data_IF_609578337763
#
_entry.id   IF_609578337763
#
_cell.length_a   1.000
_cell.length_b   1.000
_cell.length_c   1.000
_cell.angle_alpha   90.00
_cell.angle_beta   90.00
_cell.angle_gamma   90.00
#
_symmetry.space_group_name_H-M   'P 1'
#
loop_
_entity.id
_entity.type
_entity.pdbx_description
1 polymer ?
#
# COMPACT_ATOMS: atom_id res chain seq x y z
N UNK A 1 5.64 -16.88 -9.56
CA UNK A 1 6.50 -16.64 -10.29
C UNK A 1 6.09 -15.40 -11.32
N UNK A 2 4.50 -15.40 -11.55
CA UNK A 2 3.94 -14.36 -12.05
C UNK A 2 4.04 -12.91 -11.45
N UNK A 3 3.32 -12.97 -9.79
CA UNK A 3 3.39 -12.07 -9.01
C UNK A 3 4.55 -11.37 -8.98
N UNK A 4 5.82 -11.88 -8.79
CA UNK A 4 7.20 -11.52 -8.27
C UNK A 4 7.57 -10.29 -10.08
N UNK A 5 7.14 -11.01 -11.00
CA UNK A 5 7.70 -10.55 -12.57
C UNK A 5 6.91 -9.14 -12.75
N UNK A 6 5.38 -9.56 -12.15
CA UNK A 6 4.38 -7.99 -12.45
C UNK A 6 5.12 -7.20 -11.32
N UNK A 7 5.57 -7.47 -10.07
CA UNK A 7 5.98 -6.61 -9.29
C UNK A 7 7.08 -5.53 -9.70
N UNK A 8 8.30 -6.87 -10.20
CA UNK A 8 9.43 -6.21 -10.77
C UNK A 8 9.28 -4.88 -12.14
N UNK A 9 8.56 -5.13 -12.89
CA UNK A 9 7.66 -4.65 -14.06
C UNK A 9 7.11 -3.42 -13.58
N UNK A 10 6.27 -3.36 -12.12
CA UNK A 10 5.99 -2.11 -11.60
C UNK A 10 7.12 -1.01 -11.03
N UNK A 11 8.33 -1.68 -10.31
CA UNK A 11 9.28 -1.29 -9.78
C UNK A 11 10.29 -0.82 -10.80
N UNK A 12 10.35 -1.34 -12.10
CA UNK A 12 11.02 -0.87 -13.08
C UNK A 12 11.10 0.25 -13.41
N UNK A 13 9.53 1.18 -13.51
CA UNK A 13 9.41 2.72 -13.59
C UNK A 13 9.62 3.34 -11.63
N UNK A 14 10.26 3.00 -11.31
CA UNK A 14 10.55 3.64 -10.49
C UNK A 14 12.10 4.41 -10.36
N UNK A 15 12.86 3.69 -11.48
CA UNK A 15 13.99 4.23 -12.11
C UNK A 15 13.92 5.72 -12.70
N UNK A 16 12.46 5.54 -14.05
CA UNK A 16 12.12 7.00 -14.16
C UNK A 16 11.69 7.90 -13.21
N UNK A 17 10.86 7.36 -12.32
CA UNK A 17 9.97 8.02 -11.19
C UNK A 17 11.57 9.23 -10.75
N UNK A 18 12.74 8.05 -10.38
CA UNK A 18 14.16 9.08 -9.58
C UNK A 18 14.30 10.30 -10.10
N UNK A 19 14.49 9.98 -12.00
CA UNK A 19 14.79 11.24 -12.75
C UNK A 19 13.76 12.17 -12.51
N UNK A 20 12.85 11.61 -12.91
CA UNK A 20 11.49 13.03 -12.63
C UNK A 20 11.32 13.74 -11.12
N UNK A 21 11.70 13.34 -9.97
CA UNK A 21 12.21 13.48 -8.61
C UNK A 21 13.64 14.17 -8.80
N UNK A 22 14.09 13.98 -9.38
CA UNK A 22 15.83 14.74 -9.38
C UNK A 22 15.01 16.61 -9.74
N UNK A 23 14.26 16.34 -10.54
CA UNK A 23 13.76 17.43 -11.89
C UNK A 23 12.84 18.10 -10.58
N UNK A 24 12.19 17.71 -9.87
CA UNK A 24 11.18 18.46 -8.87
C UNK A 24 12.03 18.99 -7.83
N UNK A 25 13.63 18.28 -7.45
CA UNK A 25 13.99 18.92 -6.09
C UNK A 25 14.68 20.03 -6.64
N UNK A 26 14.57 20.07 -7.95
CA UNK A 26 15.65 21.39 -8.27
C UNK A 26 14.55 22.75 -8.55
N UNK A 27 13.08 22.57 -7.86
CA UNK A 27 12.05 23.40 -8.02
C UNK A 27 12.91 23.95 -7.01
N UNK A 28 12.60 25.79 -6.70
CA UNK A 28 13.17 26.58 -5.19
C UNK A 28 11.84 26.43 -4.77
N UNK A 29 10.76 26.89 -5.27
CA UNK A 29 9.73 27.07 -4.31
C UNK A 29 9.10 25.58 -4.18
N UNK A 30 9.79 24.39 -4.12
CA UNK A 30 8.75 23.15 -3.18
C UNK A 30 9.55 23.14 -2.11
N UNK A 31 8.68 22.55 -1.30
CA UNK A 31 9.47 22.47 0.26
C UNK A 31 10.31 21.16 0.25
N UNK A 32 11.43 21.08 0.68
CA UNK A 32 12.17 19.75 0.52
C UNK A 32 12.29 18.80 1.55
N UNK A 33 11.65 19.42 2.60
CA UNK A 33 11.21 18.50 3.66
C UNK A 33 10.19 17.43 3.62
N UNK A 34 8.98 17.79 2.76
CA UNK A 34 7.72 16.58 2.12
C UNK A 34 8.19 15.69 1.60
N UNK A 35 7.81 14.38 2.01
CA UNK A 35 7.42 12.96 0.98
C UNK A 35 7.04 13.48 -0.29
N UNK A 36 7.37 13.25 -1.44
CA UNK A 36 6.71 13.21 -2.77
C UNK A 36 6.98 11.78 -3.50
N UNK A 37 5.74 11.47 -3.75
CA UNK A 37 5.48 10.61 -4.32
C UNK A 37 5.56 10.49 -6.11
N UNK A 38 6.14 9.81 -6.55
CA UNK A 38 6.34 9.63 -7.91
C UNK A 38 5.66 10.02 -9.15
N UNK A 39 5.49 11.26 -9.12
CA UNK A 39 4.46 12.32 -10.51
C UNK A 39 5.49 11.61 -11.66
N UNK A 40 4.14 11.78 -12.35
CA UNK A 40 4.33 11.38 -14.12
C UNK A 40 4.28 10.19 -14.00
N UNK A 41 4.43 9.00 -13.74
CA UNK A 41 4.13 7.87 -13.98
C UNK A 41 3.55 6.98 -13.25
N UNK A 42 2.69 7.56 -11.99
CA UNK A 42 1.56 7.00 -11.36
C UNK A 42 0.90 8.65 -10.32
N UNK A 43 -0.38 7.87 -10.49
CA UNK A 43 -1.14 8.37 -10.26
C UNK A 43 -1.21 8.20 -8.24
N UNK A 44 -0.81 8.90 -7.55
CA UNK A 44 -0.68 8.75 -5.86
C UNK A 44 -1.65 9.87 -5.31
N UNK A 45 -2.33 8.53 -4.63
CA UNK A 45 -3.52 9.55 -3.37
C UNK A 45 -3.46 8.58 -2.40
N UNK A 46 -4.30 8.74 -0.95
CA UNK A 46 -4.39 7.92 -0.06
C UNK A 46 -2.92 7.51 0.47
N UNK A 47 -2.68 8.04 1.82
CA UNK A 47 -1.49 7.42 2.66
C UNK A 47 -2.15 6.68 3.68
N UNK A 48 -1.67 5.52 3.53
CA UNK A 48 -2.31 4.09 4.38
C UNK A 48 -1.49 3.52 4.80
N UNK A 49 -1.52 2.87 5.84
CA UNK A 49 -0.34 1.65 6.67
C UNK A 49 0.56 2.47 7.40
N UNK A 50 0.32 3.33 7.71
CA UNK A 50 1.72 3.79 8.68
C UNK A 50 2.23 3.11 9.88
N UNK A 51 3.31 2.71 10.17
CA UNK A 51 3.60 1.68 11.30
C UNK A 51 5.05 2.24 11.88
N UNK A 52 5.45 2.31 13.19
CA UNK A 52 6.92 2.24 13.53
C UNK A 52 7.25 0.77 13.43
N UNK A 53 8.12 0.44 12.86
CA UNK A 53 9.16 -0.93 12.79
C UNK A 53 10.34 -1.28 13.24
N UNK A 54 11.31 -1.86 14.11
CA UNK A 54 12.39 -1.97 13.89
C UNK A 54 13.14 -0.28 13.75
N UNK A 55 12.69 0.63 14.17
CA UNK A 55 13.59 1.57 14.45
C UNK A 55 13.13 2.53 12.93
N UNK A 56 12.26 2.06 12.24
CA UNK A 56 11.53 3.23 11.00
C UNK A 56 10.37 3.38 11.13
N UNK A 57 10.03 4.28 11.12
CA UNK A 57 8.76 4.52 10.16
C UNK A 57 8.47 4.78 8.85
N UNK A 58 7.81 3.08 8.75
CA UNK A 58 7.06 3.16 7.57
C UNK A 58 5.73 3.15 7.12
N UNK A 59 5.50 3.90 5.56
CA UNK A 59 4.22 4.48 5.38
C UNK A 59 4.02 3.72 3.76
N UNK A 60 2.75 3.35 3.56
CA UNK A 60 2.21 3.28 2.39
C UNK A 60 1.64 4.05 1.97
N UNK A 61 1.40 4.07 0.24
CA UNK A 61 0.34 5.28 -0.35
C UNK A 61 -0.21 4.45 -1.35
N UNK A 62 -1.58 4.73 -1.59
CA UNK A 62 -1.72 4.04 -3.42
C UNK A 62 -1.46 4.54 -4.44
N UNK A 63 -1.06 3.88 -4.90
CA UNK A 63 -1.05 4.59 -6.33
C UNK A 63 -1.60 4.30 -7.90
N UNK A 64 -1.98 4.52 -8.69
CA UNK A 64 -2.40 3.96 -9.79
C UNK A 64 -1.57 4.23 -11.24
N UNK A 65 -1.21 2.95 -11.18
CA UNK A 65 -0.33 2.73 -12.88
C UNK A 65 -1.81 2.40 -13.92
N UNK A 66 -1.29 3.86 -14.62
CA UNK A 66 -2.24 3.62 -16.02
C UNK A 66 -1.58 2.77 -17.35
N UNK A 67 -0.01 2.83 -17.10
CA UNK A 67 0.65 2.17 -18.06
C UNK A 67 0.58 0.19 -18.63
N UNK A 68 0.06 0.37 -20.00
CA UNK A 68 -0.33 -1.25 -20.43
C UNK A 68 -1.83 -0.42 -20.85
N UNK A 69 -2.41 0.19 -20.30
CA UNK A 69 -4.23 0.52 -20.82
C UNK A 69 -4.82 0.33 -20.07
N UNK A 70 -4.58 -0.13 -18.77
CA UNK A 70 -5.18 -0.52 -17.97
C UNK A 70 -5.05 0.31 -16.53
N UNK A 71 -5.94 0.80 -15.60
CA UNK A 71 -5.88 1.34 -14.10
C UNK A 71 -5.88 0.42 -13.10
N UNK A 72 -4.44 0.21 -12.24
CA UNK A 72 -4.38 -0.21 -11.54
C UNK A 72 -3.94 0.14 -9.84
N UNK A 73 -4.53 0.10 -9.10
CA UNK A 73 -4.29 0.15 -8.03
C UNK A 73 -2.94 -0.49 -7.17
N UNK A 74 -2.45 0.17 -6.40
CA UNK A 74 -1.08 -0.34 -5.28
C UNK A 74 -0.73 0.48 -4.45
N UNK A 75 -0.43 -0.63 -3.42
CA UNK A 75 0.48 0.14 -2.68
C UNK A 75 1.97 0.57 -2.37
N UNK A 76 2.04 1.66 -2.77
CA UNK A 76 3.44 2.08 -2.24
C UNK A 76 4.43 1.88 -1.42
N UNK A 77 5.46 1.86 -0.88
CA UNK A 77 5.93 1.61 0.12
C UNK A 77 6.97 2.13 0.57
N UNK A 78 7.45 3.43 1.43
CA UNK A 78 9.25 4.48 1.90
C UNK A 78 8.66 4.02 3.75
N UNK A 79 9.81 4.26 3.93
CA UNK A 79 10.37 4.39 4.98
C UNK A 79 11.46 5.29 5.59
N UNK A 80 11.42 5.75 6.44
CA UNK A 80 12.37 6.68 6.93
C UNK A 80 12.61 6.76 8.57
N UNK A 81 13.74 6.83 8.85
CA UNK A 81 14.35 7.32 10.58
C UNK A 81 13.92 8.45 11.36
N UNK A 82 14.06 9.42 10.32
CA UNK A 82 13.68 10.66 10.74
C UNK A 82 12.21 11.76 10.52
N UNK A 83 11.48 10.91 9.38
CA UNK A 83 10.63 11.39 8.84
C UNK A 83 10.74 12.80 7.75
N UNK A 84 11.70 13.17 7.63
CA UNK A 84 12.41 13.49 6.23
C UNK A 84 13.04 13.32 5.34
N UNK A 85 14.17 12.40 5.41
CA UNK A 85 14.82 11.56 4.18
C UNK A 85 13.84 9.77 4.31
N UNK A 86 13.25 9.81 3.14
CA UNK A 86 12.52 8.89 2.56
C UNK A 86 13.34 8.33 1.82
N UNK A 87 13.19 6.64 2.39
CA UNK A 87 14.13 5.66 1.38
C UNK A 87 12.69 4.82 0.60
N UNK A 88 12.48 4.50 -1.21
CA UNK A 88 11.62 4.00 -1.79
C UNK A 88 12.32 2.43 -1.45
N UNK A 89 11.04 1.57 -0.93
CA UNK A 89 10.74 0.13 -1.31
C UNK A 89 9.85 -0.42 -2.66
N UNK A 90 10.51 -1.68 -2.53
CA UNK A 90 9.40 -2.23 -3.52
C UNK A 90 7.91 -2.35 -3.15
N UNK A 91 7.20 -2.34 -4.21
CA UNK A 91 5.74 -2.07 -4.04
C UNK A 91 5.21 -3.13 -3.35
N UNK A 92 4.28 -2.75 -1.98
CA UNK A 92 4.01 -3.71 -1.00
C UNK A 92 3.12 -4.99 -2.31
N UNK A 93 1.87 -4.26 -1.84
CA UNK A 93 0.68 -5.07 -2.66
C UNK A 93 0.16 -4.33 -4.05
N UNK A 94 -0.16 -5.11 -5.11
CA UNK A 94 -0.32 -5.37 -5.83
C UNK A 94 -1.83 -5.27 -6.68
N UNK A 95 -2.75 -4.89 -7.48
CA UNK A 95 -3.72 -5.61 -8.24
C UNK A 95 -5.28 -4.89 -7.25
N UNK A 96 -5.74 -3.76 -7.48
CA UNK A 96 -6.94 -3.09 -6.64
C UNK A 96 -7.09 -3.52 -5.14
N UNK A 97 -5.45 -2.74 -5.18
CA UNK A 97 -5.64 -2.12 -2.95
C UNK A 97 -6.26 -1.16 -3.05
N UNK A 98 -7.26 -0.77 -2.28
CA UNK A 98 -7.58 0.23 -1.84
C UNK A 98 -7.13 1.05 -0.26
N UNK A 99 -8.03 1.51 0.92
CA UNK A 99 -7.49 2.23 1.66
C UNK A 99 -7.30 1.49 2.94
N UNK A 100 -6.58 1.25 3.84
CA UNK A 100 -6.80 0.68 5.00
C UNK A 100 -5.18 1.37 5.90
N UNK A 101 -5.04 -0.04 7.00
CA UNK A 101 -4.33 0.39 7.79
C UNK A 101 -3.20 -0.48 7.98
N UNK A 102 -2.23 -0.46 8.92
CA UNK A 102 -1.43 -1.46 9.28
C UNK A 102 -1.00 -1.81 10.75
N UNK A 103 -1.08 -2.66 11.55
CA UNK A 103 -1.17 -2.81 12.83
C UNK A 103 -0.02 -4.63 13.35
N UNK A 104 -0.10 -4.47 14.50
CA UNK A 104 0.33 -5.91 15.16
C UNK A 104 -0.57 -6.46 15.15
N UNK A 105 -0.71 -7.69 14.68
CA UNK A 105 -1.08 -8.82 15.22
C UNK A 105 -0.85 -9.28 16.66
N UNK A 106 -1.79 -10.30 16.92
CA UNK A 106 -1.45 -11.24 17.83
C UNK A 106 -0.04 -11.85 18.06
N UNK A 107 0.70 -11.89 17.54
CA UNK A 107 2.34 -12.13 17.04
C UNK A 107 2.93 -11.36 17.21
N UNK A 108 2.73 -10.18 17.41
CA UNK A 108 3.43 -9.09 17.38
C UNK A 108 3.99 -8.51 15.73
N UNK A 109 3.60 -9.74 14.76
CA UNK A 109 3.87 -9.28 12.98
C UNK A 109 2.95 -8.25 12.65
N UNK A 110 3.35 -7.62 11.27
CA UNK A 110 2.64 -6.30 10.96
C UNK A 110 1.70 -6.85 10.38
N UNK A 111 0.65 -6.37 9.84
CA UNK A 111 -0.27 -6.74 9.46
C UNK A 111 -1.07 -5.77 8.61
N UNK A 112 -1.06 -5.77 7.51
CA UNK A 112 -1.89 -4.98 6.56
C UNK A 112 -3.49 -5.56 6.64
N UNK A 113 -4.34 -4.56 6.87
CA UNK A 113 -5.87 -4.31 6.63
C UNK A 113 -5.76 -3.26 5.40
N UNK A 114 -6.71 -3.55 4.40
CA UNK A 114 -7.05 -2.95 3.20
C UNK A 114 -8.14 -3.50 2.80
N UNK A 115 -8.78 -2.94 1.52
CA UNK A 115 -9.86 -2.93 0.72
C UNK A 115 -9.11 -3.36 -0.47
N UNK A 116 -9.86 -4.56 -1.29
CA UNK A 116 -9.53 -5.08 -2.57
C UNK A 116 -10.82 -4.86 -3.01
N UNK A 117 -10.47 -4.44 -4.21
CA UNK A 117 -12.24 -4.31 -4.73
C UNK A 117 -12.52 -5.12 -5.33
N UNK A 118 -13.74 -5.27 -5.94
CA UNK A 118 -14.79 -6.22 -6.47
C UNK A 118 -14.52 -7.39 -5.47
N UNK A 119 -14.03 -7.19 -4.05
CA UNK A 119 -13.46 -8.94 -3.27
C UNK A 119 -14.65 -8.32 -1.93
N UNK A 120 -13.54 -6.95 -1.49
CA UNK A 120 -14.30 -6.77 0.08
C UNK A 120 -12.62 -6.56 1.10
N UNK A 121 -13.13 -6.27 2.52
CA UNK A 121 -11.86 -6.12 3.28
C UNK A 121 -10.84 -7.56 3.61
N UNK A 122 -9.74 -7.05 3.33
CA UNK A 122 -8.94 -8.59 3.53
C UNK A 122 -7.26 -8.13 4.20
N UNK A 123 -7.00 -9.06 4.37
CA UNK A 123 -5.73 -8.97 5.33
C UNK A 123 -4.13 -9.91 4.65
N UNK A 124 -3.31 -9.15 5.20
CA UNK A 124 -1.54 -9.33 4.31
C UNK A 124 -1.10 -9.64 5.89
N UNK A 125 -0.39 -10.40 6.38
CA UNK A 125 0.85 -10.63 7.16
C UNK A 125 2.70 -10.18 6.22
N UNK A 126 2.90 -9.12 7.12
CA UNK A 126 4.91 -9.16 6.18
C UNK A 126 5.23 -10.40 6.71
N UNK A 127 6.48 -11.35 5.82
CA UNK A 127 7.04 -11.98 5.69
C UNK A 127 8.54 -11.88 6.06
N UNK A 128 8.93 -10.31 6.06
CA UNK A 128 10.33 -9.37 6.37
C UNK A 128 10.04 -8.39 7.10
N UNK A 129 11.55 -8.40 7.42
CA UNK A 129 11.21 -7.09 8.40
C UNK A 129 11.43 -5.74 7.68
N UNK A 130 11.85 -6.06 6.78
CA UNK A 130 11.59 -4.62 5.90
C UNK A 130 10.10 -4.38 5.40
N UNK A 131 9.31 -4.84 5.60
CA UNK A 131 7.98 -5.06 5.45
C UNK A 131 7.81 -4.61 3.48
N UNK A 132 8.54 -5.49 3.25
CA UNK A 132 8.83 -5.63 1.43
C UNK A 132 8.00 -6.94 1.18
N UNK A 133 7.75 -7.71 1.53
CA UNK A 133 7.08 -9.50 0.92
C UNK A 133 5.61 -9.27 2.44
N UNK A 134 4.51 -9.20 1.67
CA UNK A 134 3.41 -9.69 2.17
C UNK A 134 2.80 -11.14 1.78
N UNK A 135 2.53 -12.06 2.79
CA UNK A 135 1.04 -12.96 2.84
C UNK A 135 -0.25 -12.88 2.47
N UNK A 136 -1.29 -12.33 1.83
CA UNK A 136 -2.35 -12.59 2.05
C UNK A 136 -3.12 -13.84 2.75
N UNK A 137 -3.67 -13.82 3.54
CA UNK A 137 -4.31 -15.25 4.13
C UNK A 137 -5.54 -15.33 3.11
N UNK A 138 -5.37 -16.91 3.10
CA UNK A 138 -6.29 -17.83 1.91
C UNK A 138 -7.70 -17.63 2.90
N UNK A 139 -8.47 -17.05 4.22
CA UNK A 139 -9.35 -16.98 4.39
C UNK A 139 -10.35 -15.33 3.51
N UNK A 140 -9.46 -14.23 3.22
CA UNK A 140 -9.96 -13.52 2.59
C UNK A 140 -10.90 -13.70 1.49
N UNK A 141 -11.48 -13.05 1.46
CA UNK A 141 -11.83 -11.88 2.02
C UNK A 141 -12.48 -11.84 3.48
N UNK A 142 -12.29 -11.20 4.52
CA UNK A 142 -12.70 -11.51 5.87
C UNK A 142 -13.99 -10.61 5.93
N UNK A 143 -14.45 -9.65 5.46
CA UNK A 143 -15.62 -9.16 5.23
C UNK A 143 -15.89 -8.62 3.39
N UNK A 144 -16.61 -9.52 2.92
CA UNK A 144 -16.91 -10.16 1.77
C UNK A 144 -17.62 -8.47 1.08
N UNK A 145 -16.97 -8.16 -0.22
CA UNK A 145 -18.16 -7.03 -1.00
C UNK A 145 -19.61 -7.89 -1.23
N UNK A 146 -20.70 -6.93 -1.01
CA UNK A 146 -22.20 -7.57 -1.57
C UNK A 146 -22.88 -6.52 -1.87
N UNK A 147 -23.60 -7.59 -3.23
CA UNK A 147 -23.99 -7.07 -4.30
C UNK A 147 -25.73 -7.31 -3.52
N UNK A 148 -26.18 -6.96 -4.93
CA UNK A 148 -27.75 -6.84 -4.94
C UNK A 148 -28.29 -8.47 -5.26
N UNK A 149 -29.39 -8.76 -4.41
CA UNK A 149 -29.54 -10.33 -4.02
C UNK A 149 -28.24 -10.99 -2.93
N UNK A 150 -27.85 -10.58 -2.47
CA UNK A 150 -26.70 -10.98 -1.42
C UNK A 150 -27.66 -10.90 -0.10
N UNK A 151 -27.09 -11.92 0.91
CA UNK A 151 -27.42 -12.24 2.31
C UNK A 151 -27.56 -11.18 2.73
N UNK A 152 -26.17 -10.36 3.16
CA UNK A 152 -25.96 -9.44 3.68
C UNK A 152 -25.37 -7.93 3.05
N UNK A 153 -26.53 -7.44 1.55
CA UNK A 153 -26.77 -6.51 0.98
C UNK A 153 -27.81 -5.28 1.46
N UNK A 154 -26.24 -3.90 1.57
CA UNK A 154 -27.56 -3.20 2.76
C UNK A 154 -27.30 -3.37 3.93
N UNK A 155 -26.52 -4.40 4.94
CA UNK A 155 -26.39 -4.39 6.18
C UNK A 155 -25.01 -3.69 6.86
N UNK A 156 -24.58 -3.86 5.70
CA UNK A 156 -22.53 -3.39 6.03
C UNK A 156 -22.49 -2.83 4.49
N UNK A 157 -21.56 -1.88 4.56
CA UNK A 157 -20.26 -1.77 3.42
C UNK A 157 -18.90 -2.05 3.32
N UNK A 158 -18.39 -2.95 2.49
CA UNK A 158 -17.17 -3.28 2.72
C UNK A 158 -16.27 -2.20 2.10
N UNK A 159 -15.61 -1.15 2.70
CA UNK A 159 -14.93 -0.15 2.26
C UNK A 159 -14.14 -0.03 3.84
N UNK A 160 -13.04 0.72 2.96
CA UNK A 160 -11.44 1.20 3.94
C UNK A 160 -11.84 0.78 5.50
N UNK A 161 -11.06 -0.30 5.49
CA UNK A 161 -11.15 -0.91 6.81
C UNK A 161 -10.33 -0.42 7.92
N UNK A 162 -10.03 -0.99 9.17
CA UNK A 162 -9.73 -0.33 10.04
C UNK A 162 -9.14 -1.60 11.25
N UNK A 163 -7.72 -2.10 11.01
CA UNK A 163 -7.81 -3.25 11.79
C UNK A 163 -7.12 -2.57 13.11
N UNK A 164 -7.29 -3.56 14.40
CA UNK A 164 -6.27 -3.53 15.42
C UNK A 164 -5.98 -4.75 16.13
N UNK A 165 -5.21 -5.20 17.17
CA UNK A 165 -5.07 -6.09 17.87
C UNK A 165 -5.58 -5.48 19.42
N UNK A 166 -6.50 -6.42 20.01
CA UNK A 166 -7.02 -5.74 21.38
C UNK A 166 -6.42 -7.23 22.49
N UNK A 167 -5.57 -6.98 23.73
CA UNK A 167 -5.59 -7.80 24.35
C UNK A 167 -6.56 -7.90 25.64
N UNK A 168 -7.17 -9.13 25.54
CA UNK A 168 -8.79 -9.14 26.82
C UNK A 168 -7.78 -9.57 27.43
#
# INVERSE_FOLDING_TARGET
>A
KETMERKRKIDGSAAVIRQHRESLLQDPLRPGYHFVVPEGVAFPFDPNGAIYWKGRYHLFYIFQDKRGGQKSDHWGHVSSTDLFHWRHHPTGLIDGMFSGNCFLNENGVPTICYHQVDKGNSLAVSQDDDLNEWKKLESNPITPETNEGDQHHGKYRSWDPFGWYERG
#
